data_IF_940203258245
#
_entry.id   IF_940203258245
#
_cell.length_a   1.000
_cell.length_b   1.000
_cell.length_c   1.000
_cell.angle_alpha   90.00
_cell.angle_beta   90.00
_cell.angle_gamma   90.00
#
_symmetry.space_group_name_H-M   'P 1'
#
loop_
_entity.id
_entity.type
_entity.pdbx_description
1 polymer ?
#
# COMPACT_ATOMS: atom_id res chain seq x y z
N UNK A 1 -7.22 -4.52 -38.54
CA UNK A 1 -7.50 -4.22 -36.91
C UNK A 1 -7.06 -4.99 -36.11
N UNK A 2 -6.34 -5.02 -34.81
CA UNK A 2 -6.24 -5.96 -33.98
C UNK A 2 -6.42 -5.84 -32.79
N UNK A 3 -7.62 -6.55 -32.18
CA UNK A 3 -7.71 -5.90 -30.83
C UNK A 3 -7.04 -6.66 -30.14
N UNK A 4 -6.01 -6.10 -29.37
CA UNK A 4 -5.39 -6.72 -27.99
C UNK A 4 -5.96 -6.25 -26.58
N UNK A 5 -6.02 -7.65 -25.72
CA UNK A 5 -6.36 -7.73 -24.43
C UNK A 5 -5.67 -6.95 -23.80
N UNK A 6 -5.98 -6.42 -22.83
CA UNK A 6 -5.56 -5.78 -21.47
C UNK A 6 -5.88 -6.09 -20.11
N UNK A 7 -5.68 -6.27 -19.55
CA UNK A 7 -5.77 -6.90 -17.88
C UNK A 7 -5.46 -6.00 -16.84
N UNK A 8 -6.22 -5.02 -15.94
CA UNK A 8 -5.85 -4.15 -15.39
C UNK A 8 -5.89 -4.46 -13.82
N UNK A 9 -4.74 -3.99 -12.80
CA UNK A 9 -5.42 -4.55 -11.67
C UNK A 9 -6.17 -3.65 -10.81
N UNK A 10 -7.34 -3.97 -10.29
CA UNK A 10 -8.30 -2.93 -9.23
C UNK A 10 -7.19 -2.41 -8.44
N UNK A 11 -6.18 -3.03 -8.09
CA UNK A 11 -5.58 -2.35 -6.44
C UNK A 11 -4.86 -1.12 -7.15
N UNK A 12 -4.12 -1.36 -8.39
CA UNK A 12 -2.79 -0.60 -8.41
C UNK A 12 -3.16 0.27 -9.92
N UNK A 13 -4.41 -0.09 -10.81
CA UNK A 13 -4.82 0.38 -12.08
C UNK A 13 -3.49 -0.35 -13.25
N UNK A 14 -2.44 -1.00 -13.14
CA UNK A 14 -1.33 -1.04 -13.89
C UNK A 14 -2.42 -1.76 -14.70
N UNK A 15 -1.74 -1.84 -15.95
CA UNK A 15 -2.51 -2.64 -17.20
C UNK A 15 -1.72 -3.69 -17.25
N UNK A 16 -1.71 -4.99 -17.92
CA UNK A 16 -1.23 -6.06 -18.00
C UNK A 16 -1.56 -6.64 -19.16
N UNK A 17 -0.60 -7.28 -20.13
CA UNK A 17 -0.63 -7.78 -21.22
C UNK A 17 -1.22 -9.10 -20.91
N UNK A 18 -0.61 -9.39 -19.46
CA UNK A 18 -1.18 -11.38 -19.41
C UNK A 18 -1.67 -11.50 -18.09
N UNK A 19 -3.15 -12.43 -17.95
CA UNK A 19 -3.50 -12.35 -16.68
C UNK A 19 -2.86 -12.79 -15.51
N UNK A 20 -2.01 -13.46 -15.63
CA UNK A 20 -1.50 -14.49 -14.83
C UNK A 20 -0.57 -13.31 -13.88
N UNK A 21 -0.08 -12.26 -14.41
CA UNK A 21 0.51 -11.27 -13.95
C UNK A 21 -0.21 -10.04 -13.14
N UNK A 22 -1.31 -10.19 -13.98
CA UNK A 22 -2.45 -9.21 -13.34
C UNK A 22 -2.65 -9.61 -12.05
N UNK A 23 -3.17 -11.29 -11.98
CA UNK A 23 -3.30 -11.90 -10.62
C UNK A 23 -2.48 -12.02 -9.33
N UNK A 24 -1.00 -12.00 -10.32
CA UNK A 24 0.10 -11.90 -9.12
C UNK A 24 0.33 -10.49 -8.61
N UNK A 25 0.15 -9.47 -9.13
CA UNK A 25 0.11 -8.60 -8.83
C UNK A 25 -0.78 -8.42 -7.45
N UNK A 26 -2.26 -8.24 -8.04
CA UNK A 26 -3.13 -8.48 -7.12
C UNK A 26 -3.28 -9.48 -5.93
N UNK A 27 -2.60 -10.37 -5.93
CA UNK A 27 -1.94 -11.00 -4.78
C UNK A 27 -1.14 -10.62 -3.82
N UNK A 28 0.12 -9.98 -4.83
CA UNK A 28 1.12 -9.29 -4.07
C UNK A 28 1.09 -8.13 -3.25
N UNK A 29 -0.54 -7.20 -3.97
CA UNK A 29 -0.90 -6.28 -3.04
C UNK A 29 -1.28 -6.89 -1.50
N UNK A 30 -0.08 -6.64 -0.60
CA UNK A 30 -0.62 -6.72 0.81
C UNK A 30 -1.48 -5.71 1.61
N UNK A 31 -2.73 -5.75 1.51
CA UNK A 31 -3.45 -4.26 2.22
C UNK A 31 -2.94 -4.11 3.65
N UNK A 32 -2.93 -3.00 4.85
CA UNK A 32 -2.89 -2.72 5.81
C UNK A 32 -4.01 -2.94 6.45
N UNK A 33 -3.77 -4.09 7.52
CA UNK A 33 -4.11 -4.49 8.09
C UNK A 33 -4.76 -3.48 9.12
N UNK A 34 -3.83 -3.26 10.04
CA UNK A 34 -4.13 -2.65 10.81
C UNK A 34 -2.94 -1.24 11.17
N UNK A 35 -3.53 -0.24 12.45
CA UNK A 35 -2.63 0.69 12.49
C UNK A 35 -1.76 -0.04 14.03
N UNK A 36 -0.96 -0.40 13.85
CA UNK A 36 -0.39 -0.92 15.30
C UNK A 36 -0.03 -0.01 16.31
N UNK A 37 0.83 1.35 15.53
CA UNK A 37 1.32 2.26 16.86
C UNK A 37 1.43 3.71 15.47
N UNK A 38 1.49 4.98 16.80
CA UNK A 38 1.66 5.72 15.76
C UNK A 38 2.15 7.15 16.20
N UNK A 39 3.34 7.35 16.28
CA UNK A 39 4.15 8.27 17.10
C UNK A 39 3.93 9.71 16.47
N UNK A 40 3.39 10.64 17.55
CA UNK A 40 3.29 12.33 16.90
C UNK A 40 4.40 12.62 17.72
N UNK A 41 4.48 13.79 16.68
CA UNK A 41 5.93 14.72 17.65
C UNK A 41 5.17 16.15 18.52
N UNK A 42 5.79 16.64 19.06
CA UNK A 42 5.41 17.77 20.10
C UNK A 42 4.90 19.18 19.47
N UNK A 43 4.05 19.74 19.80
CA UNK A 43 3.26 20.79 18.85
C UNK A 43 5.16 21.70 18.42
N UNK A 44 5.51 21.99 19.18
CA UNK A 44 7.24 22.54 18.51
C UNK A 44 8.17 21.84 17.57
N UNK A 45 7.64 20.70 17.58
CA UNK A 45 8.52 20.37 16.24
C UNK A 45 7.59 20.14 14.60
N UNK A 46 6.24 20.06 15.11
CA UNK A 46 5.15 19.64 13.81
C UNK A 46 3.90 20.45 14.44
N UNK A 47 3.52 21.63 13.78
CA UNK A 47 2.49 22.39 14.22
C UNK A 47 1.17 21.97 13.26
N UNK A 48 1.39 20.80 12.04
CA UNK A 48 0.26 20.16 11.78
C UNK A 48 -0.21 18.76 11.98
N UNK A 49 0.58 18.58 13.06
CA UNK A 49 -0.11 17.38 14.16
C UNK A 49 0.08 16.10 13.53
N UNK A 50 0.88 16.18 12.43
CA UNK A 50 0.72 14.64 11.68
C UNK A 50 1.64 13.69 12.10
N UNK A 51 1.48 12.24 12.54
CA UNK A 51 1.91 11.38 12.81
C UNK A 51 3.38 11.24 12.28
N UNK A 52 4.58 11.39 12.90
CA UNK A 52 5.72 11.15 11.99
C UNK A 52 6.21 9.93 11.92
N UNK A 53 5.85 9.00 12.74
CA UNK A 53 6.20 7.43 12.08
C UNK A 53 4.86 6.72 12.62
N UNK A 54 4.19 5.80 11.14
CA UNK A 54 3.07 4.93 11.43
C UNK A 54 3.75 3.85 11.19
N UNK A 55 3.43 3.06 12.43
CA UNK A 55 3.60 1.38 12.31
C UNK A 55 2.44 0.49 11.88
N UNK A 56 2.53 0.06 10.83
CA UNK A 56 1.39 -0.90 10.50
C UNK A 56 1.56 -1.91 10.48
N UNK A 57 0.67 -2.88 10.62
CA UNK A 57 0.67 -4.73 10.35
C UNK A 57 -0.27 -4.57 9.04
N UNK A 58 0.75 -5.38 8.33
CA UNK A 58 0.66 -5.62 6.48
C UNK A 58 -0.51 -6.72 7.11
N UNK A 59 -1.45 -7.62 6.29
CA UNK A 59 -2.21 -8.52 5.84
C UNK A 59 -1.14 -10.34 6.20
N UNK A 60 -0.26 -9.84 5.53
CA UNK A 60 1.45 -10.79 5.83
C UNK A 60 1.61 -11.19 7.32
N UNK A 61 1.02 -10.85 8.04
CA UNK A 61 1.54 -10.22 9.46
C UNK A 61 2.86 -9.78 10.03
N UNK A 62 3.53 -8.73 8.83
CA UNK A 62 4.64 -7.80 8.80
C UNK A 62 3.90 -6.70 9.49
N UNK A 63 4.68 -6.38 10.76
CA UNK A 63 5.09 -4.81 10.75
C UNK A 63 5.98 -3.99 10.04
N UNK A 64 5.47 -2.95 9.51
CA UNK A 64 6.23 -2.24 9.00
C UNK A 64 5.67 -0.90 9.11
N UNK A 65 7.04 -0.17 9.83
CA UNK A 65 7.15 1.39 10.45
C UNK A 65 7.23 2.12 9.16
N UNK A 66 6.32 3.32 8.49
CA UNK A 66 6.22 4.34 7.41
C UNK A 66 6.90 5.41 8.93
N UNK A 67 7.82 6.05 8.06
CA UNK A 67 8.05 7.21 8.79
C UNK A 67 7.96 8.21 7.51
N UNK A 68 7.28 9.17 7.55
CA UNK A 68 7.28 10.43 6.66
C UNK A 68 8.79 11.26 6.29
#
# INVERSE_FOLDING_TARGET
>A
MKEVKHYICEICGIEYHDKQKCQECEKNHKQIKKIISTKYQSLSMNVKGYPVSITVEMDDGKELTFKR
#
